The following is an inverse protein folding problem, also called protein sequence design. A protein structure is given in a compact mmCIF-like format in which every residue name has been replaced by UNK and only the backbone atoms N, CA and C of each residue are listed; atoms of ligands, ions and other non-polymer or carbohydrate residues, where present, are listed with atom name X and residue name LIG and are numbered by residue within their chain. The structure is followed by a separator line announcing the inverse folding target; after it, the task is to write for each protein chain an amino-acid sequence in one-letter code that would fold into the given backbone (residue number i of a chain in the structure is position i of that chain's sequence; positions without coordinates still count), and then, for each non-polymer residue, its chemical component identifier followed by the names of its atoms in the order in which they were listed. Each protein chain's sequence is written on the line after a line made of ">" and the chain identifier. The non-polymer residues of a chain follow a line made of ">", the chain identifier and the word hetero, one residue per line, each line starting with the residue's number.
data_IF_166014612114
#
_entry.id   IF_166014612114
#
_cell.length_a   1.000
_cell.length_b   1.000
_cell.length_c   1.000
_cell.angle_alpha   90.00
_cell.angle_beta   90.00
_cell.angle_gamma   90.00
#
_symmetry.space_group_name_H-M   'P 1'
#
loop_
_entity.id
_entity.type
_entity.pdbx_description
1 polymer ?
#
# COMPACT_ATOMS: atom_id res chain seq x y z
N UNK A 1 43.73 -19.86 -19.74
CA UNK A 1 42.55 -19.58 -19.28
C UNK A 1 41.90 -21.23 -18.93
N UNK A 2 41.92 -21.62 -17.47
CA UNK A 2 41.13 -22.90 -17.15
C UNK A 2 39.51 -22.56 -17.77
N UNK A 3 39.14 -23.90 -18.50
CA UNK A 3 37.81 -24.54 -18.86
C UNK A 3 37.23 -24.37 -17.71
N UNK A 4 36.19 -24.02 -17.41
CA UNK A 4 34.93 -24.02 -16.49
C UNK A 4 34.28 -25.77 -16.24
N UNK A 5 33.85 -26.05 -17.67
CA UNK A 5 33.18 -27.30 -18.04
C UNK A 5 33.89 -28.46 -16.96
N UNK A 6 35.49 -28.73 -17.16
CA UNK A 6 36.19 -29.54 -16.80
C UNK A 6 36.43 -29.94 -15.09
N UNK A 7 36.04 -28.42 -13.89
CA UNK A 7 35.94 -28.30 -12.88
C UNK A 7 34.31 -28.61 -12.32
N UNK A 8 34.31 -29.74 -11.31
CA UNK A 8 33.18 -30.32 -10.93
C UNK A 8 32.96 -29.49 -9.68
N UNK A 9 31.55 -29.04 -9.08
CA UNK A 9 30.83 -28.36 -8.08
C UNK A 9 31.87 -28.99 -6.59
N UNK A 10 32.67 -28.07 -5.70
CA UNK A 10 33.31 -28.14 -4.58
C UNK A 10 34.84 -28.52 -4.82
N UNK A 11 35.18 -28.43 -6.31
CA UNK A 11 36.38 -28.69 -5.91
C UNK A 11 37.44 -27.37 -6.23
N UNK A 12 38.69 -27.44 -5.17
CA UNK A 12 39.84 -26.67 -5.32
C UNK A 12 40.06 -26.06 -6.43
N UNK A 13 39.24 -26.62 -7.89
CA UNK A 13 39.73 -25.33 -9.05
C UNK A 13 38.71 -24.70 -8.59
N UNK A 14 37.16 -24.48 -8.30
CA UNK A 14 35.89 -24.09 -8.19
C UNK A 14 36.77 -22.55 -7.08
N UNK A 15 36.97 -23.31 -6.20
CA UNK A 15 37.37 -22.46 -4.78
C UNK A 15 38.28 -21.24 -5.68
N UNK A 16 39.38 -21.70 -5.83
CA UNK A 16 40.06 -20.65 -7.14
C UNK A 16 39.58 -19.96 -7.88
N UNK A 17 38.33 -20.29 -8.56
CA UNK A 17 37.88 -19.30 -9.64
C UNK A 17 36.86 -17.82 -8.77
N UNK A 18 36.35 -18.92 -7.64
CA UNK A 18 35.14 -17.91 -6.89
C UNK A 18 36.34 -16.92 -5.91
N UNK A 19 37.73 -17.12 -5.72
CA UNK A 19 38.45 -16.09 -5.27
C UNK A 19 38.95 -15.34 -5.97
N UNK A 20 38.90 -15.71 -7.46
CA UNK A 20 39.32 -14.43 -8.74
C UNK A 20 38.33 -13.61 -8.65
N UNK A 21 37.25 -13.64 -8.49
CA UNK A 21 36.22 -12.95 -8.14
C UNK A 21 36.39 -11.63 -6.68
N UNK A 22 37.14 -11.65 -6.07
CA UNK A 22 37.53 -10.67 -4.70
C UNK A 22 38.59 -9.77 -5.98
N UNK A 23 39.17 -9.50 -7.29
CA UNK A 23 40.04 -8.97 -7.90
C UNK A 23 39.13 -7.34 -7.65
N UNK A 24 38.38 -7.66 -7.32
CA UNK A 24 37.62 -5.37 -7.72
C UNK A 24 37.96 -5.33 -5.78
N UNK A 25 38.53 -5.66 -5.10
CA UNK A 25 38.93 -5.54 -3.89
C UNK A 25 40.34 -4.49 -4.01
N UNK A 26 41.07 -4.96 -4.99
CA UNK A 26 42.53 -3.97 -5.29
C UNK A 26 41.91 -2.57 -5.27
N UNK A 27 40.60 -2.02 -5.83
CA UNK A 27 40.31 -0.59 -5.85
C UNK A 27 40.09 -0.25 -4.17
N UNK A 28 40.15 -0.59 -3.17
CA UNK A 28 40.33 -0.22 -2.23
C UNK A 28 41.41 -0.01 -1.36
N UNK A 29 43.10 -0.23 -1.97
CA UNK A 29 44.10 -0.15 -1.98
C UNK A 29 44.25 0.96 -2.69
N UNK A 30 43.99 1.39 -4.06
CA UNK A 30 44.09 1.97 -5.12
C UNK A 30 43.79 3.02 -5.22
N UNK A 31 42.35 3.33 -3.79
CA UNK A 31 41.55 4.75 -4.43
C UNK A 31 41.84 5.35 -2.58
N UNK A 32 42.56 6.45 -2.65
CA UNK A 32 42.85 6.96 -1.62
C UNK A 32 41.96 7.08 -0.64
N UNK A 33 40.46 7.25 -1.20
CA UNK A 33 39.63 8.00 -0.62
C UNK A 33 38.47 6.27 0.40
N UNK A 34 38.59 5.65 -1.15
CA UNK A 34 38.20 3.81 -0.04
C UNK A 34 38.53 3.59 0.65
N UNK A 35 40.16 3.70 1.09
CA UNK A 35 41.52 2.96 1.84
C UNK A 35 40.48 3.89 3.32
N UNK A 36 40.36 5.49 3.59
CA UNK A 36 39.83 5.71 4.42
C UNK A 36 38.56 5.69 5.03
N UNK A 37 37.51 5.21 4.08
CA UNK A 37 36.47 4.39 4.43
C UNK A 37 36.57 3.22 6.04
N UNK A 38 37.32 2.02 4.73
CA UNK A 38 37.65 1.20 5.57
C UNK A 38 38.14 1.12 6.35
N UNK A 39 39.46 2.74 7.28
CA UNK A 39 39.92 2.59 7.97
C UNK A 39 38.63 3.11 9.03
N UNK A 40 38.18 4.33 8.88
CA UNK A 40 36.71 4.50 10.05
C UNK A 40 36.31 3.02 10.39
N UNK A 41 35.80 2.03 9.19
CA UNK A 41 34.98 1.33 9.64
C UNK A 41 35.70 0.19 10.58
N UNK A 42 36.85 0.03 10.29
CA UNK A 42 37.94 -0.95 11.05
C UNK A 42 38.34 -0.36 12.45
N UNK A 43 38.40 0.87 12.93
CA UNK A 43 38.76 1.37 13.50
C UNK A 43 37.27 1.06 14.87
N UNK A 44 36.15 0.95 14.33
CA UNK A 44 34.83 0.91 15.07
C UNK A 44 35.00 -0.55 15.74
N UNK A 45 35.93 -1.44 14.51
CA UNK A 45 35.44 -3.52 14.71
C UNK A 45 35.25 -3.60 16.31
N UNK A 46 36.16 -3.26 17.05
CA UNK A 46 36.05 -3.74 18.71
C UNK A 46 34.30 -3.22 19.15
N UNK A 47 33.72 -2.28 19.12
CA UNK A 47 32.59 -2.07 19.71
C UNK A 47 31.54 -2.80 19.06
N UNK A 48 31.72 -2.81 17.65
CA UNK A 48 31.05 -3.79 16.56
C UNK A 48 30.60 -5.15 17.43
N UNK A 49 32.10 -5.99 17.48
CA UNK A 49 32.29 -7.52 17.95
C UNK A 49 31.78 -7.00 19.17
N UNK A 50 31.75 -6.20 20.39
CA UNK A 50 31.11 -6.29 21.74
C UNK A 50 29.89 -6.96 21.40
N UNK A 51 29.01 -5.39 20.61
CA UNK A 51 27.67 -5.88 20.24
C UNK A 51 26.92 -7.54 19.23
N UNK A 52 27.92 -7.88 18.87
CA UNK A 52 28.05 -9.08 17.82
C UNK A 52 27.74 -10.24 19.18
N UNK A 53 28.60 -10.48 20.36
CA UNK A 53 29.03 -11.41 20.95
C UNK A 53 27.77 -11.36 21.70
N UNK A 54 27.55 -10.43 22.46
CA UNK A 54 25.96 -9.98 22.92
C UNK A 54 24.90 -10.71 22.54
N UNK A 55 24.89 -10.45 20.98
CA UNK A 55 23.72 -10.90 20.24
C UNK A 55 23.65 -12.20 19.85
N UNK A 56 25.05 -12.95 20.00
CA UNK A 56 25.12 -14.41 19.74
C UNK A 56 24.80 -15.31 20.84
N UNK A 57 25.28 -14.87 22.18
CA UNK A 57 24.68 -14.98 23.31
C UNK A 57 23.36 -15.59 23.47
N UNK A 58 22.77 -14.00 22.89
CA UNK A 58 21.25 -13.72 22.93
C UNK A 58 20.72 -14.81 21.99
N UNK A 59 21.03 -14.97 20.91
CA UNK A 59 20.76 -15.70 19.81
C UNK A 59 20.84 -17.62 20.38
N UNK A 60 21.86 -18.00 21.48
CA UNK A 60 22.36 -18.91 21.51
C UNK A 60 20.85 -19.27 22.76
N UNK A 61 20.62 -18.41 23.63
CA UNK A 61 19.40 -18.82 24.88
C UNK A 61 18.16 -19.07 24.44
N UNK A 62 17.49 -18.40 23.01
CA UNK A 62 16.36 -18.91 21.91
C UNK A 62 16.44 -19.71 21.65
N UNK A 63 17.82 -20.19 20.56
CA UNK A 63 18.13 -21.43 20.23
C UNK A 63 17.57 -22.75 21.41
N UNK A 64 18.46 -22.89 22.25
CA UNK A 64 18.11 -23.62 23.05
C UNK A 64 17.10 -23.76 23.69
N UNK A 65 16.03 -22.83 24.10
CA UNK A 65 14.67 -22.81 24.32
C UNK A 65 13.79 -23.36 23.23
N UNK A 66 14.16 -22.84 22.26
CA UNK A 66 13.48 -23.53 20.81
C UNK A 66 13.25 -24.45 20.20
N UNK A 67 14.41 -25.26 20.28
CA UNK A 67 15.10 -27.08 20.62
C UNK A 67 14.34 -27.79 21.62
N UNK A 68 14.28 -27.15 22.46
CA UNK A 68 13.45 -27.93 23.39
C UNK A 68 11.92 -27.97 23.70
N UNK A 69 11.58 -26.57 22.87
CA UNK A 69 10.16 -26.90 23.05
C UNK A 69 9.51 -27.33 21.60
N UNK A 70 10.14 -27.45 20.47
CA UNK A 70 9.86 -26.99 18.95
C UNK A 70 10.89 -28.16 18.10
N UNK A 71 11.70 -28.97 18.78
CA UNK A 71 12.67 -29.73 18.35
C UNK A 71 11.37 -31.44 18.12
N UNK A 72 11.73 -31.67 16.30
CA UNK A 72 10.99 -33.07 16.19
C UNK A 72 9.60 -32.35 15.87
N UNK A 73 9.13 -31.22 16.33
CA UNK A 73 7.12 -31.17 16.37
C UNK A 73 6.92 -30.30 15.27
N UNK A 74 7.77 -30.18 14.72
CA UNK A 74 7.48 -28.95 13.24
C UNK A 74 7.52 -29.65 12.27
N UNK A 75 7.80 -31.05 11.85
CA UNK A 75 7.05 -31.62 10.86
C UNK A 75 5.58 -32.25 10.58
N UNK A 76 4.88 -32.09 9.45
CA UNK A 76 3.36 -32.26 9.40
C UNK A 76 3.31 -32.57 7.61
N UNK A 77 2.42 -33.37 7.27
CA UNK A 77 2.37 -33.87 6.10
C UNK A 77 2.01 -32.70 5.15
N UNK A 78 2.47 -32.85 4.31
CA UNK A 78 2.10 -32.08 3.33
C UNK A 78 0.26 -32.01 2.60
N UNK A 79 -0.23 -32.67 3.00
CA UNK A 79 -1.59 -33.22 2.77
C UNK A 79 -1.93 -32.73 4.04
N UNK A 80 -3.02 -31.38 3.83
CA UNK A 80 -3.95 -31.00 4.66
C UNK A 80 -4.97 -31.81 5.54
N UNK A 81 -5.20 -32.76 4.69
CA UNK A 81 -6.52 -33.72 5.06
C UNK A 81 -6.12 -34.27 6.51
N UNK A 82 -4.74 -34.25 6.11
CA UNK A 82 -4.08 -35.49 7.43
C UNK A 82 -3.29 -35.07 8.23
N UNK A 83 -4.07 -35.67 9.43
CA UNK A 83 -2.66 -35.19 10.37
C UNK A 83 -2.03 -36.34 11.34
N UNK A 84 -2.36 -37.19 11.00
CA UNK A 84 -0.93 -38.55 11.62
C UNK A 84 -0.18 -39.12 10.46
N UNK A 85 1.28 -39.02 10.90
CA UNK A 85 2.05 -39.65 10.58
C UNK A 85 1.92 -41.00 9.65
N UNK A 86 1.55 -41.77 10.03
CA UNK A 86 1.43 -43.31 10.16
C UNK A 86 0.05 -43.03 8.66
N UNK A 87 -1.11 -42.09 8.60
CA UNK A 87 -1.96 -41.83 7.37
C UNK A 87 -1.11 -41.28 6.34
N UNK A 88 -0.05 -40.27 6.60
CA UNK A 88 0.78 -39.70 5.74
C UNK A 88 2.03 -40.40 4.20
N UNK A 89 1.14 -41.61 3.79
CA UNK A 89 1.31 -42.40 2.98
C UNK A 89 0.69 -42.55 1.68
N UNK A 90 1.06 -42.45 0.50
CA UNK A 90 0.68 -42.42 -1.26
C UNK A 90 0.55 -41.09 -1.72
N UNK A 91 0.27 -40.90 -2.83
CA UNK A 91 0.04 -39.91 -3.74
C UNK A 91 -1.52 -38.87 -3.31
N UNK A 92 -1.07 -37.73 -3.38
CA UNK A 92 -2.17 -36.50 -3.44
C UNK A 92 -2.79 -35.53 -4.30
N UNK A 93 -3.57 -35.11 -4.91
CA UNK A 93 -3.52 -33.82 -5.71
C UNK A 93 -3.43 -32.56 -5.35
N UNK A 94 -2.30 -32.06 -5.50
CA UNK A 94 -2.10 -30.99 -4.80
C UNK A 94 -2.40 -29.55 -5.95
N UNK A 95 -3.15 -28.48 -5.09
CA UNK A 95 -2.90 -27.45 -6.12
C UNK A 95 -2.14 -26.55 -6.12
N UNK A 96 -1.51 -25.73 -7.18
CA UNK A 96 -0.54 -25.04 -7.65
C UNK A 96 -1.19 -23.36 -7.59
N UNK A 97 -0.54 -22.80 -6.62
CA UNK A 97 -0.65 -21.02 -6.77
C UNK A 97 -0.01 -20.39 -7.64
N UNK A 98 -0.59 -20.44 -8.83
CA UNK A 98 -0.53 -19.53 -10.46
C UNK A 98 -0.16 -17.88 -10.03
N UNK A 99 -0.59 -17.49 -9.28
CA UNK A 99 -0.17 -16.23 -8.62
C UNK A 99 0.05 -16.27 -7.01
N UNK A 100 0.41 -15.66 -6.59
CA UNK A 100 0.72 -14.86 -4.95
C UNK A 100 -0.59 -13.88 -4.96
N UNK A 101 -1.28 -13.52 -5.73
CA UNK A 101 -2.20 -12.98 -5.25
C UNK A 101 -3.73 -13.95 -5.67
N UNK A 102 -4.79 -13.71 -4.67
CA UNK A 102 -5.70 -14.58 -4.63
C UNK A 102 -6.95 -13.94 -5.61
N UNK A 103 -6.57 -13.67 -6.14
CA UNK A 103 -7.82 -13.44 -7.37
C UNK A 103 -7.46 -13.13 -8.83
N UNK A 104 -7.49 -14.90 -9.38
CA UNK A 104 -7.46 -14.96 -10.67
C UNK A 104 -8.74 -15.92 -10.48
N UNK A 105 -9.95 -15.95 -11.08
CA UNK A 105 -11.16 -16.72 -11.19
C UNK A 105 -10.37 -17.51 -12.42
N UNK A 106 -9.66 -18.68 -12.35
CA UNK A 106 -9.63 -20.15 -12.88
C UNK A 106 -9.74 -20.86 -12.03
N UNK A 107 -9.66 -22.65 -13.08
CA UNK A 107 -9.31 -23.85 -12.55
C UNK A 107 -8.21 -23.70 -11.99
N UNK A 108 -8.33 -24.22 -10.93
CA UNK A 108 -6.43 -24.29 -9.92
C UNK A 108 -5.68 -25.55 -10.92
N UNK A 109 -4.61 -26.05 -11.20
CA UNK A 109 -4.30 -26.29 -11.89
C UNK A 109 -3.49 -27.14 -10.58
N UNK A 110 -4.05 -28.48 -10.54
CA UNK A 110 -3.27 -29.72 -9.72
C UNK A 110 -2.46 -30.59 -10.35
N UNK A 111 -1.61 -31.07 -9.69
CA UNK A 111 -0.71 -32.14 -10.00
C UNK A 111 -0.78 -33.40 -9.11
N UNK A 112 -0.04 -34.46 -9.42
CA UNK A 112 -0.15 -35.31 -8.51
C UNK A 112 1.42 -35.46 -7.74
N UNK A 113 1.16 -35.53 -6.22
CA UNK A 113 2.88 -35.09 -5.53
C UNK A 113 2.48 -36.49 -4.63
N UNK A 114 4.05 -36.93 -4.37
CA UNK A 114 3.52 -37.56 -3.17
C UNK A 114 3.61 -37.14 -1.95
N UNK A 115 2.80 -37.66 -0.64
CA UNK A 115 2.16 -37.46 0.92
C UNK A 115 3.81 -37.84 1.03
N UNK A 116 4.37 -36.24 1.81
CA UNK A 116 5.93 -36.53 3.03
C UNK A 116 5.73 -36.06 4.04
N UNK A 117 5.98 -36.51 5.17
CA UNK A 117 6.03 -35.73 6.25
C UNK A 117 7.46 -34.72 6.74
N UNK A 118 7.66 -33.90 6.27
CA UNK A 118 8.60 -33.07 6.57
C UNK A 118 8.45 -31.40 7.41
N UNK A 119 9.55 -31.14 7.85
CA UNK A 119 9.91 -30.19 8.23
C UNK A 119 9.74 -28.90 7.14
N UNK A 120 8.98 -27.61 7.58
CA UNK A 120 9.20 -26.44 6.54
C UNK A 120 10.57 -26.41 6.09
N UNK A 121 10.83 -26.12 5.23
CA UNK A 121 12.31 -26.27 4.27
C UNK A 121 13.20 -25.33 4.47
N UNK A 122 12.57 -24.30 4.89
CA UNK A 122 14.18 -22.53 5.19
C UNK A 122 14.23 -22.80 6.59
N UNK A 123 13.69 -23.70 7.50
CA UNK A 123 13.87 -23.51 9.05
C UNK A 123 13.34 -24.34 9.68
N UNK A 124 13.82 -24.86 11.09
CA UNK A 124 13.58 -26.30 12.00
C UNK A 124 14.87 -25.15 13.04
N UNK A 125 13.87 -26.47 14.34
CA UNK A 125 14.28 -26.01 15.34
C UNK A 125 14.81 -27.89 15.75
N UNK A 126 15.09 -28.45 15.16
CA UNK A 126 15.44 -29.79 16.00
C UNK A 126 17.16 -29.80 16.34
N UNK A 127 18.34 -29.03 15.99
CA UNK A 127 19.41 -28.92 15.90
C UNK A 127 19.32 -27.57 16.50
N UNK A 128 20.52 -27.30 17.58
CA UNK A 128 20.98 -25.88 17.77
C UNK A 128 21.70 -24.95 16.81
N UNK A 129 21.89 -25.60 16.12
CA UNK A 129 22.48 -24.62 14.62
C UNK A 129 21.26 -24.19 13.61
N UNK A 130 20.34 -25.29 13.52
CA UNK A 130 19.07 -24.51 12.45
C UNK A 130 18.33 -23.23 13.24
N UNK A 131 18.42 -23.94 14.81
CA UNK A 131 17.51 -22.93 15.60
C UNK A 131 18.32 -21.45 15.32
N UNK A 132 19.80 -21.44 15.33
CA UNK A 132 20.13 -20.34 15.64
C UNK A 132 19.94 -19.17 14.07
N UNK A 133 19.93 -20.45 13.00
CA UNK A 133 20.31 -20.29 11.29
C UNK A 133 18.90 -19.20 11.21
N UNK A 134 17.56 -20.17 12.27
CA UNK A 134 16.15 -19.83 12.00
C UNK A 134 16.18 -18.46 13.01
N UNK A 135 16.78 -18.04 14.05
CA UNK A 135 17.05 -16.69 14.68
C UNK A 135 17.35 -15.91 14.06
N UNK A 136 18.43 -16.24 13.12
CA UNK A 136 19.21 -15.13 12.57
C UNK A 136 18.42 -14.64 11.28
N UNK A 137 17.36 -15.64 10.58
CA UNK A 137 16.73 -14.65 9.84
C UNK A 137 15.07 -13.85 10.66
N UNK A 138 15.50 -14.11 11.48
CA UNK A 138 13.93 -13.87 12.12
C UNK A 138 14.58 -12.12 12.71
N UNK A 139 15.93 -12.16 13.24
CA UNK A 139 16.49 -10.86 13.57
C UNK A 139 16.67 -10.06 12.25
N UNK A 140 16.77 -9.98 11.00
CA UNK A 140 16.24 -9.64 9.83
C UNK A 140 15.37 -8.83 9.46
N UNK A 141 14.19 -9.26 10.61
CA UNK A 141 13.12 -8.72 9.94
C UNK A 141 12.08 -9.56 8.45
N UNK A 142 13.03 -10.10 7.72
CA UNK A 142 12.80 -10.70 6.58
C UNK A 142 12.05 -12.04 7.07
N UNK A 143 10.65 -12.73 6.60
CA UNK A 143 10.07 -14.14 6.43
C UNK A 143 10.00 -14.54 8.16
N UNK A 144 9.94 -13.51 9.08
CA UNK A 144 9.64 -14.08 10.59
C UNK A 144 8.28 -14.12 11.19
N UNK A 145 7.40 -13.58 9.74
CA UNK A 145 5.82 -13.90 9.89
C UNK A 145 5.62 -15.43 9.80
N UNK A 146 6.48 -16.30 8.71
CA UNK A 146 6.14 -17.86 8.34
C UNK A 146 6.58 -18.38 9.45
N UNK A 147 7.90 -18.27 9.98
CA UNK A 147 8.13 -18.60 11.21
C UNK A 147 7.39 -18.10 12.46
N UNK A 148 7.00 -17.15 12.64
CA UNK A 148 5.63 -17.14 13.76
C UNK A 148 4.32 -17.79 13.32
N UNK A 149 3.71 -18.01 11.68
CA UNK A 149 2.57 -18.73 11.81
C UNK A 149 2.32 -19.92 11.86
N UNK A 150 3.82 -20.49 11.34
CA UNK A 150 4.32 -22.22 10.95
C UNK A 150 4.46 -22.55 13.17
N UNK A 151 4.68 -21.48 13.31
CA UNK A 151 4.63 -21.96 15.07
C UNK A 151 3.66 -21.90 15.74
N UNK A 152 2.46 -21.12 15.42
CA UNK A 152 1.67 -20.90 15.42
C UNK A 152 0.40 -21.83 15.78
N UNK A 153 0.64 -22.51 13.95
CA UNK A 153 -0.22 -23.27 13.77
C UNK A 153 0.04 -24.74 13.96
N UNK A 154 1.20 -24.91 13.82
CA UNK A 154 2.28 -26.53 13.94
C UNK A 154 2.06 -26.75 15.91
N UNK A 155 2.25 -25.69 16.29
CA UNK A 155 2.68 -26.39 18.22
C UNK A 155 0.93 -25.89 18.90
N UNK A 156 0.71 -24.73 18.21
CA UNK A 156 -0.38 -23.92 18.83
C UNK A 156 -0.05 -22.79 19.18
N UNK A 157 -0.82 -21.61 19.33
CA UNK A 157 -0.50 -20.59 19.91
C UNK A 157 -0.27 -20.37 21.42
N UNK A 158 1.32 -20.26 21.83
CA UNK A 158 1.27 -20.45 23.33
C UNK A 158 0.57 -20.01 24.31
N UNK A 159 -0.88 -19.94 23.68
CA UNK A 159 -2.31 -19.39 24.43
C UNK A 159 -3.00 -21.15 24.90
N UNK A 160 -2.23 -22.26 24.41
CA UNK A 160 -2.91 -23.83 24.55
C UNK A 160 -3.09 -23.65 26.33
N UNK A 161 -2.60 -23.00 26.84
CA UNK A 161 -2.98 -22.54 28.43
C UNK A 161 -4.15 -21.61 28.75
N UNK A 162 -4.36 -20.52 27.54
CA UNK A 162 -5.09 -19.26 27.54
C UNK A 162 -6.55 -19.44 27.27
N UNK A 163 -7.52 -19.33 27.62
CA UNK A 163 -9.21 -19.34 27.70
C UNK A 163 -9.50 -18.13 26.13
N UNK A 164 -10.51 -18.76 25.30
CA UNK A 164 -10.84 -17.85 24.56
C UNK A 164 -11.36 -16.21 24.56
N UNK A 165 -11.73 -15.85 25.59
CA UNK A 165 -11.70 -14.63 26.47
C UNK A 165 -10.46 -13.98 26.53
N UNK A 166 -9.50 -14.45 27.14
CA UNK A 166 -8.34 -14.22 27.24
C UNK A 166 -7.45 -13.51 25.83
N UNK A 167 -7.82 -14.73 24.92
CA UNK A 167 -6.98 -14.90 23.89
C UNK A 167 -7.36 -12.84 22.83
N UNK A 168 -8.96 -13.41 23.33
CA UNK A 168 -9.75 -11.70 22.64
C UNK A 168 -9.36 -10.43 23.20
N UNK A 169 -9.08 -11.08 24.47
CA UNK A 169 -8.46 -9.75 25.13
C UNK A 169 -7.10 -9.18 24.36
N UNK A 170 -6.04 -10.15 24.41
CA UNK A 170 -4.89 -9.41 23.69
C UNK A 170 -4.88 -9.24 22.94
N UNK A 171 -5.46 -10.05 21.70
CA UNK A 171 -5.60 -9.10 20.25
C UNK A 171 -6.17 -7.81 20.46
N UNK A 172 -7.45 -7.81 21.30
CA UNK A 172 -7.87 -6.20 21.55
C UNK A 172 -6.77 -5.43 22.31
N UNK A 173 -5.49 -5.62 23.47
CA UNK A 173 -4.81 -5.02 23.59
C UNK A 173 -3.51 -4.58 22.62
N UNK A 174 -3.11 -5.97 21.77
CA UNK A 174 -3.13 -5.07 20.23
C UNK A 174 -3.28 -4.43 19.33
N UNK A 175 -4.59 -4.54 19.18
CA UNK A 175 -5.36 -3.20 18.64
C UNK A 175 -5.05 -1.72 19.26
N UNK A 176 -5.24 -1.56 20.54
CA UNK A 176 -5.27 -0.34 21.11
C UNK A 176 -3.98 0.62 20.98
N UNK A 177 -2.85 -0.73 21.45
CA UNK A 177 -1.06 -0.08 21.06
C UNK A 177 -1.38 0.48 19.80
N UNK A 178 -1.93 0.24 18.55
CA UNK A 178 -1.73 0.94 17.09
C UNK A 178 -2.62 1.97 16.99
N UNK A 179 -3.68 2.20 17.91
CA UNK A 179 -4.45 3.01 17.43
C UNK A 179 -3.94 4.90 18.35
N UNK A 180 -3.50 5.38 17.00
CA UNK A 180 -3.69 7.37 17.93
C UNK A 180 -5.01 8.18 17.98
N UNK A 181 -4.63 8.81 18.75
CA UNK A 181 -5.69 9.62 19.28
C UNK A 181 -6.26 10.86 17.66
N UNK A 182 -7.10 10.69 17.36
CA UNK A 182 -7.44 11.41 15.92
C UNK A 182 -7.37 12.99 16.25
N UNK A 183 -6.65 13.46 15.27
CA UNK A 183 -6.20 15.10 15.32
C UNK A 183 -6.81 15.76 14.53
N UNK A 184 -8.08 15.88 14.79
CA UNK A 184 -9.24 16.48 13.85
C UNK A 184 -9.13 17.79 14.81
N UNK A 185 -8.51 19.45 14.00
CA UNK A 185 -8.43 20.96 14.54
C UNK A 185 -9.66 20.82 15.03
N UNK A 186 -9.75 21.81 16.59
CA UNK A 186 -10.86 21.78 17.02
C UNK A 186 -11.84 23.18 16.15
N UNK A 187 -13.55 22.47 16.18
CA UNK A 187 -14.43 23.62 15.77
C UNK A 187 -14.07 25.27 15.94
N UNK A 188 -14.13 26.33 15.56
CA UNK A 188 -13.39 27.85 15.58
C UNK A 188 -14.87 27.77 16.55
N UNK A 189 -14.82 28.20 17.85
CA UNK A 189 -15.82 28.88 18.02
C UNK A 189 -16.04 30.35 18.49
N UNK A 190 -17.53 30.41 18.02
CA UNK A 190 -18.16 31.67 18.00
C UNK A 190 -18.38 32.64 19.40
N UNK A 191 -18.86 31.60 20.31
CA UNK A 191 -18.83 32.20 21.76
C UNK A 191 -17.78 31.76 23.06
N UNK A 192 -17.40 32.63 24.05
CA UNK A 192 -16.35 32.73 24.87
C UNK A 192 -17.47 31.69 26.15
N UNK A 193 -16.78 30.48 26.20
CA UNK A 193 -16.40 29.85 27.10
C UNK A 193 -16.00 30.22 28.78
N UNK A 194 -16.35 30.68 29.85
CA UNK A 194 -16.20 31.08 30.75
C UNK A 194 -14.87 29.72 31.40
N UNK A 195 -13.54 31.14 31.08
CA UNK A 195 -12.31 30.55 31.92
C UNK A 195 -11.58 29.95 31.00
N UNK A 196 -11.54 30.35 29.49
CA UNK A 196 -10.42 29.82 28.51
C UNK A 196 -9.56 30.83 27.83
N UNK A 197 -8.39 31.40 28.38
CA UNK A 197 -8.06 32.36 27.90
C UNK A 197 -7.45 32.24 26.55
N UNK A 198 -7.19 31.31 25.83
CA UNK A 198 -6.62 31.08 24.34
C UNK A 198 -7.14 31.46 23.55
N UNK A 199 -7.18 31.94 22.49
CA UNK A 199 -8.06 32.13 21.40
C UNK A 199 -8.97 32.91 20.52
N UNK A 200 -9.34 33.79 21.66
CA UNK A 200 -10.45 34.85 20.86
C UNK A 200 -9.97 36.20 20.44
N UNK A 201 -10.46 35.74 18.98
CA UNK A 201 -10.55 37.51 18.07
C UNK A 201 -10.46 38.79 19.02
N UNK A 202 -9.67 39.69 19.64
CA UNK A 202 -9.69 40.18 20.07
C UNK A 202 -11.36 40.94 20.00
N UNK A 203 -12.04 42.20 21.17
CA UNK A 203 -13.54 42.70 21.09
C UNK A 203 -13.45 43.79 19.91
N UNK A 204 -12.17 44.44 19.39
CA UNK A 204 -12.06 45.30 18.68
C UNK A 204 -12.52 44.65 17.12
N UNK A 205 -13.05 43.78 16.90
CA UNK A 205 -12.70 42.76 15.76
C UNK A 205 -13.94 43.64 15.02
N UNK A 206 -13.95 43.86 13.36
CA UNK A 206 -14.02 44.49 12.81
C UNK A 206 -15.16 43.35 12.10
N UNK A 207 -16.66 44.01 11.21
CA UNK A 207 -17.75 43.48 11.08
C UNK A 207 -17.30 42.21 10.14
N UNK A 208 -16.53 42.49 9.21
CA UNK A 208 -16.12 41.84 8.49
C UNK A 208 -15.30 40.62 8.78
N UNK A 209 -14.34 40.31 9.84
CA UNK A 209 -13.84 39.43 10.44
C UNK A 209 -14.90 38.27 11.16
N UNK A 210 -16.03 38.62 11.61
CA UNK A 210 -16.97 38.19 12.47
C UNK A 210 -17.92 37.49 11.34
N UNK A 211 -18.12 38.09 10.02
CA UNK A 211 -18.59 37.60 9.24
C UNK A 211 -17.96 36.49 8.46
N UNK A 212 -16.63 36.51 8.01
CA UNK A 212 -15.66 35.75 7.88
C UNK A 212 -15.59 34.29 9.03
N UNK A 213 -15.23 34.61 10.26
CA UNK A 213 -15.55 33.29 11.26
C UNK A 213 -16.76 32.94 10.97
N UNK A 214 -17.80 33.27 11.28
CA UNK A 214 -19.24 32.79 10.57
C UNK A 214 -19.20 31.81 9.36
N UNK A 215 -18.71 32.54 8.03
CA UNK A 215 -18.57 31.66 6.89
C UNK A 215 -17.46 30.58 7.09
N UNK A 216 -16.21 30.59 8.03
CA UNK A 216 -15.80 29.26 8.58
C UNK A 216 -15.87 28.37 9.06
N UNK A 217 -17.00 28.77 10.21
CA UNK A 217 -17.47 27.87 10.87
C UNK A 217 -18.62 27.14 9.73
N UNK A 218 -19.38 27.98 9.12
CA UNK A 218 -20.38 27.20 8.22
C UNK A 218 -19.53 26.28 7.10
N UNK A 219 -18.66 26.52 6.63
CA UNK A 219 -17.35 25.73 5.77
C UNK A 219 -17.16 24.63 6.36
N UNK A 220 -16.98 24.76 7.62
CA UNK A 220 -16.54 23.41 8.56
C UNK A 220 -17.40 22.35 8.67
N UNK A 221 -18.82 22.75 8.87
CA UNK A 221 -20.03 22.31 9.54
C UNK A 221 -20.64 21.47 8.48
N UNK A 222 -20.32 21.73 6.84
CA UNK A 222 -20.81 21.08 5.96
C UNK A 222 -19.75 20.07 5.13
N UNK A 223 -18.08 20.62 5.70
CA UNK A 223 -17.14 19.42 5.11
C UNK A 223 -16.76 18.25 6.15
N UNK A 224 -17.84 18.96 7.80
CA UNK A 224 -17.41 17.77 8.56
C UNK A 224 -19.05 16.85 8.60
N UNK A 225 -19.94 17.52 7.51
CA UNK A 225 -20.90 16.59 7.49
C UNK A 225 -20.67 14.94 7.30
N UNK A 226 -21.31 14.19 7.80
CA UNK A 226 -21.36 12.43 7.10
C UNK A 226 -21.90 12.37 6.13
N UNK A 227 -23.13 13.13 5.70
CA UNK A 227 -23.13 12.91 3.84
C UNK A 227 -22.54 13.30 3.16
N UNK A 228 -21.52 14.46 3.31
CA UNK A 228 -20.07 15.16 2.28
C UNK A 228 -19.14 13.58 2.30
N UNK A 229 -18.85 13.73 3.63
CA UNK A 229 -17.49 12.60 3.37
C UNK A 229 -18.28 10.90 2.95
N UNK A 230 -19.60 10.52 3.03
CA UNK A 230 -20.22 9.48 2.49
C UNK A 230 -20.13 9.87 0.89
N UNK A 231 -20.44 11.26 0.23
CA UNK A 231 -20.66 11.36 -1.13
C UNK A 231 -19.27 11.91 -1.91
N UNK A 232 -18.49 12.57 -1.07
CA UNK A 232 -16.94 12.47 -1.75
C UNK A 232 -16.85 10.67 -1.33
N UNK A 233 -16.66 10.15 -1.05
CA UNK A 233 -16.06 8.55 -0.87
C UNK A 233 -16.75 7.74 -1.84
N UNK A 234 -18.35 7.98 -2.20
CA UNK A 234 -18.69 7.73 -3.15
C UNK A 234 -18.54 8.17 -4.45
N UNK A 235 -17.94 9.37 -4.54
CA UNK A 235 -17.45 9.76 -5.90
C UNK A 235 -16.04 9.28 -6.41
N UNK A 236 -15.22 9.00 -4.79
CA UNK A 236 -13.84 8.62 -5.45
C UNK A 236 -13.51 7.03 -5.09
N UNK A 237 -15.18 6.50 -5.03
CA UNK A 237 -14.61 5.11 -4.78
C UNK A 237 -14.25 4.14 -6.17
N UNK A 238 -12.67 4.21 -6.50
CA UNK A 238 -12.19 3.52 -7.30
C UNK A 238 -12.18 2.34 -7.22
N UNK A 239 -13.31 1.41 -6.58
CA UNK A 239 -12.97 0.12 -6.38
C UNK A 239 -14.49 -0.63 -7.00
N UNK A 240 -14.51 -1.28 -8.27
CA UNK A 240 -15.25 -1.57 -9.12
C UNK A 240 -15.35 -1.50 -10.34
N UNK A 241 -14.56 -2.58 -11.24
CA UNK A 241 -15.51 -2.49 -12.66
C UNK A 241 -15.44 -1.92 -13.84
N UNK A 242 -13.86 -1.75 -14.37
CA UNK A 242 -13.61 -0.96 -15.29
C UNK A 242 -14.56 -1.41 -17.14
N UNK A 243 -15.15 -2.10 -16.52
CA UNK A 243 -16.46 -2.32 -17.72
C UNK A 243 -17.68 -1.68 -17.40
N UNK A 244 -18.20 -0.90 -16.99
CA UNK A 244 -19.03 -0.41 -16.96
C UNK A 244 -19.16 0.91 -17.94
N UNK A 245 -20.01 1.25 -18.75
CA UNK A 245 -20.63 2.16 -19.82
C UNK A 245 -20.45 3.52 -19.19
N UNK A 246 -20.44 3.75 -17.66
CA UNK A 246 -20.59 4.82 -16.94
C UNK A 246 -19.34 5.60 -16.53
N UNK A 247 -18.20 5.00 -16.86
CA UNK A 247 -16.70 5.26 -16.56
C UNK A 247 -16.55 6.98 -17.18
N UNK A 248 -16.61 7.37 -18.14
CA UNK A 248 -16.87 8.18 -19.50
C UNK A 248 -18.14 9.60 -18.28
N UNK A 249 -19.21 9.31 -18.30
CA UNK A 249 -20.16 10.26 -18.02
C UNK A 249 -19.41 11.12 -16.30
N UNK A 250 -19.05 9.81 -15.12
CA UNK A 250 -18.70 9.86 -13.91
C UNK A 250 -17.43 10.73 -14.04
N UNK A 251 -16.61 10.71 -14.49
CA UNK A 251 -15.45 11.36 -14.76
C UNK A 251 -15.54 13.14 -15.16
N UNK A 252 -16.18 12.83 -15.96
CA UNK A 252 -17.03 14.33 -16.45
C UNK A 252 -17.59 15.17 -15.55
N UNK A 253 -18.40 14.57 -14.90
CA UNK A 253 -19.09 14.98 -13.62
C UNK A 253 -18.07 15.39 -12.46
N UNK A 254 -17.19 14.87 -12.01
CA UNK A 254 -15.88 14.67 -10.91
C UNK A 254 -14.82 16.09 -11.47
N UNK A 255 -14.80 15.99 -12.73
CA UNK A 255 -13.75 16.86 -13.03
C UNK A 255 -14.53 18.19 -13.04
N UNK A 256 -15.50 18.67 -13.35
CA UNK A 256 -16.75 19.63 -13.61
C UNK A 256 -16.95 20.34 -12.12
N UNK A 257 -17.24 19.30 -10.94
CA UNK A 257 -17.52 19.40 -9.83
C UNK A 257 -15.71 19.88 -9.45
N UNK A 258 -14.82 19.47 -9.52
CA UNK A 258 -13.25 19.41 -9.36
C UNK A 258 -12.68 21.06 -9.69
N UNK A 259 -13.26 21.31 -10.65
CA UNK A 259 -12.90 22.73 -11.06
C UNK A 259 -13.94 23.95 -10.31
N UNK A 260 -15.27 23.36 -10.38
CA UNK A 260 -16.33 24.39 -9.39
C UNK A 260 -15.68 24.76 -7.83
N UNK A 261 -15.48 23.74 -7.36
CA UNK A 261 -14.72 23.73 -5.40
C UNK A 261 -13.33 24.29 -5.94
N UNK A 262 -12.21 24.32 -6.54
CA UNK A 262 -11.00 25.36 -6.77
C UNK A 262 -11.34 26.50 -7.27
N UNK A 263 -12.52 26.99 -8.08
CA UNK A 263 -12.56 28.23 -8.01
C UNK A 263 -13.18 28.63 -6.66
N UNK A 264 -13.83 28.35 -6.50
CA UNK A 264 -14.92 28.63 -4.73
C UNK A 264 -13.57 28.95 -4.10
N UNK A 265 -12.55 28.06 -3.61
CA UNK A 265 -11.31 28.14 -2.92
C UNK A 265 -10.09 29.23 -3.32
N UNK A 266 -10.24 29.61 -4.72
CA UNK A 266 -9.37 31.07 -5.18
C UNK A 266 -10.43 31.92 -5.09
N UNK A 267 -11.73 31.83 -4.84
CA UNK A 267 -12.49 33.53 -4.67
C UNK A 267 -12.04 33.92 -3.52
N UNK A 268 -12.55 32.31 -2.18
CA UNK A 268 -12.43 32.73 -0.95
C UNK A 268 -10.23 33.01 -0.60
N UNK A 269 -9.57 32.67 -0.82
CA UNK A 269 -7.82 33.08 -0.40
C UNK A 269 -8.14 34.25 -1.45
N UNK A 270 -8.43 35.20 -2.11
CA UNK A 270 -8.35 36.43 -3.16
C UNK A 270 -9.12 37.28 -1.99
N UNK A 271 -10.53 37.11 -1.64
CA UNK A 271 -10.80 37.92 -0.73
C UNK A 271 -10.42 38.52 0.42
N UNK A 272 -9.65 36.82 1.42
CA UNK A 272 -8.71 37.03 2.11
C UNK A 272 -7.57 37.90 2.03
N UNK A 273 -6.67 37.64 0.88
CA UNK A 273 -5.91 38.84 0.53
C UNK A 273 -6.15 40.02 0.72
N UNK A 274 -7.36 40.80 0.05
CA UNK A 274 -7.71 41.93 -0.10
C UNK A 274 -8.19 42.29 1.31
N UNK A 275 -8.71 41.68 2.03
CA UNK A 275 -9.24 42.21 3.83
C UNK A 275 -7.98 42.13 4.64
N UNK A 276 -6.62 41.33 4.10
CA UNK A 276 -6.01 41.42 5.49
C UNK A 276 -4.61 41.78 4.92
N UNK A 277 -4.54 42.25 3.92
CA UNK A 277 -3.37 42.68 2.91
C UNK A 277 -2.17 41.29 3.15
N UNK A 278 -1.33 41.37 1.84
CA UNK A 278 -0.54 40.08 1.49
C UNK A 278 0.22 40.13 2.95
N UNK A 279 0.93 40.70 3.51
CA UNK A 279 1.54 40.53 4.53
C UNK A 279 1.28 40.34 5.85
N UNK A 280 -0.38 40.93 5.90
CA UNK A 280 -1.44 39.53 7.07
C UNK A 280 -1.82 38.11 6.89
N UNK A 281 -1.67 38.45 5.36
CA UNK A 281 -2.47 37.31 5.15
C UNK A 281 -1.27 35.96 5.43
N UNK A 282 0.30 36.05 5.12
CA UNK A 282 1.33 35.25 5.08
C UNK A 282 1.71 35.01 6.19
N UNK A 283 0.80 35.78 7.29
CA UNK A 283 1.61 35.72 8.55
C UNK A 283 1.05 34.02 9.32
N UNK A 284 -0.38 33.95 8.85
CA UNK A 284 -1.06 32.35 9.21
C UNK A 284 -0.76 31.32 8.70
N UNK A 285 -0.15 30.48 9.32
CA UNK A 285 0.23 29.18 8.57
C UNK A 285 -1.00 28.60 7.70
N UNK A 286 -1.97 28.71 8.08
CA UNK A 286 -3.28 27.70 7.67
C UNK A 286 -3.57 28.47 6.51
N UNK A 287 -3.60 30.18 6.48
CA UNK A 287 -3.75 30.91 4.87
C UNK A 287 -2.49 30.49 4.12
N UNK A 288 -1.58 30.27 4.26
CA UNK A 288 -0.34 29.76 3.71
C UNK A 288 -0.67 28.43 2.75
N UNK A 289 -1.07 27.17 3.34
CA UNK A 289 -1.91 25.99 2.94
C UNK A 289 -2.82 26.58 2.23
N UNK A 290 -4.28 27.22 2.60
CA UNK A 290 -5.25 27.64 1.66
C UNK A 290 -4.69 28.08 0.09
N UNK A 291 -3.72 29.41 0.69
CA UNK A 291 -2.91 29.55 -1.11
C UNK A 291 -2.41 28.42 -1.64
N UNK A 292 -1.73 28.03 -1.30
CA UNK A 292 -1.05 26.53 -1.85
C UNK A 292 -1.38 25.57 -2.49
N UNK A 293 -2.91 25.44 -2.09
CA UNK A 293 -4.31 24.05 -2.48
C UNK A 293 -4.47 25.30 -3.61
N UNK A 294 -4.85 26.17 -3.49
CA UNK A 294 -5.51 27.33 -4.78
C UNK A 294 -4.35 27.24 -5.77
N UNK A 295 -3.35 27.48 -5.63
CA UNK A 295 -2.51 27.45 -6.42
C UNK A 295 -2.04 26.32 -7.38
N UNK A 296 -2.22 25.20 -6.48
CA UNK A 296 -2.04 23.47 -6.83
C UNK A 296 -3.36 23.61 -7.52
N UNK A 297 -4.34 23.85 -7.34
CA UNK A 297 -5.81 23.60 -7.98
C UNK A 297 -5.96 24.08 -9.54
N UNK A 298 -5.57 25.64 -9.66
CA UNK A 298 -5.03 26.11 -10.67
C UNK A 298 -3.88 25.63 -11.73
N UNK A 299 -2.97 25.53 -11.07
CA UNK A 299 -2.05 24.51 -11.96
C UNK A 299 -2.47 23.55 -12.68
N UNK A 300 -3.37 22.75 -12.07
CA UNK A 300 -3.99 21.44 -11.89
C UNK A 300 -5.14 21.66 -13.49
N UNK A 301 -6.01 22.93 -13.13
CA UNK A 301 -6.87 22.96 -13.80
C UNK A 301 -6.13 23.58 -15.47
N UNK A 302 -5.31 24.32 -15.49
CA UNK A 302 -4.72 24.29 -16.96
C UNK A 302 -3.78 23.50 -17.51
N UNK A 303 -2.97 22.60 -16.75
CA UNK A 303 -2.51 21.36 -17.31
C UNK A 303 -3.56 20.36 -17.95
N UNK A 304 -4.78 20.47 -16.83
CA UNK A 304 -6.04 19.26 -17.42
C UNK A 304 -6.46 19.98 -19.06
N UNK A 305 -6.57 21.25 -19.13
CA UNK A 305 -6.74 21.53 -20.57
C UNK A 305 -5.87 21.83 -21.53
N UNK A 306 -4.62 22.07 -20.86
CA UNK A 306 -3.48 21.86 -22.14
C UNK A 306 -2.72 20.56 -22.41
N UNK A 307 -3.09 19.46 -21.66
CA UNK A 307 -2.67 17.93 -21.88
C UNK A 307 -3.74 17.10 -22.39
N UNK A 308 -5.32 17.78 -22.53
CA UNK A 308 -6.16 17.17 -23.41
C UNK A 308 -5.78 17.70 -24.86
N UNK A 309 -5.67 17.21 -25.83
CA UNK A 309 -5.86 17.57 -27.05
C UNK A 309 -7.24 17.54 -27.28
N UNK A 310 -7.76 18.76 -27.89
CA UNK A 310 -8.93 19.18 -28.01
C UNK A 310 -9.37 18.40 -29.31
N UNK A 311 -10.65 17.33 -29.23
CA UNK A 311 -11.37 16.97 -30.52
C UNK A 311 -11.98 18.15 -30.97
N UNK A 312 -10.87 18.94 -31.99
CA UNK A 312 -11.86 20.24 -33.21
C UNK A 312 -13.20 19.45 -33.21
N UNK A 313 -14.12 19.83 -32.88
CA UNK A 313 -15.53 20.88 -33.77
C UNK A 313 -16.65 20.97 -33.30
N UNK A 314 -16.40 22.33 -33.04
CA UNK A 314 -17.82 22.85 -32.12
C UNK A 314 -19.07 22.14 -32.53
N UNK A 315 -19.20 22.00 -33.58
CA UNK A 315 -20.57 21.56 -34.42
C UNK A 315 -20.79 19.57 -34.22
N UNK A 316 -19.71 19.08 -33.52
CA UNK A 316 -20.12 18.02 -33.16
C UNK A 316 -21.57 17.77 -31.54
N UNK A 317 -21.22 18.91 -30.64
CA UNK A 317 -21.53 18.66 -29.52
C UNK A 317 -23.03 19.61 -29.73
N UNK A 318 -23.49 20.41 -30.73
CA UNK A 318 -24.25 20.84 -31.03
C UNK A 318 -25.55 19.86 -31.59
N UNK A 319 -24.74 19.02 -32.49
CA UNK A 319 -25.39 17.99 -33.24
C UNK A 319 -25.57 16.75 -32.37
N UNK A 320 -24.78 16.50 -31.19
CA UNK A 320 -25.43 15.14 -30.47
C UNK A 320 -26.40 15.44 -29.59
N UNK A 321 -26.12 17.01 -29.02
CA UNK A 321 -27.32 17.61 -28.10
C UNK A 321 -29.05 17.57 -29.29
N UNK A 322 -28.48 18.05 -30.20
CA UNK A 322 -30.11 18.29 -31.27
C UNK A 322 -30.76 16.55 -31.74
N UNK A 323 -29.30 15.67 -31.16
CA UNK A 323 -30.28 14.31 -31.75
C UNK A 323 -30.96 13.67 -30.72
N UNK A 324 -30.14 14.08 -29.27
CA UNK A 324 -30.56 13.83 -28.48
C UNK A 324 -31.81 13.89 -27.49
N UNK A 325 -31.98 15.40 -28.05
CA UNK A 325 -33.37 15.84 -28.25
C UNK A 325 -34.60 16.14 -28.80
N UNK A 326 -34.10 15.18 -30.02
CA UNK A 326 -35.26 14.77 -31.35
C UNK A 326 -35.46 12.93 -31.00
N UNK A 327 -34.46 12.42 -30.29
CA UNK A 327 -35.01 11.12 -30.20
C UNK A 327 -35.84 11.26 -28.92
N UNK A 328 -36.20 12.15 -28.44
CA UNK A 328 -37.06 12.21 -26.78
C UNK A 328 -38.18 12.60 -27.30
N UNK A 329 -38.55 12.93 -28.62
CA UNK A 329 -40.30 13.11 -29.32
C UNK A 329 -40.76 12.59 -30.05
N UNK A 330 -40.48 11.24 -30.99
CA UNK A 330 -41.07 10.85 -31.33
C UNK A 330 -41.21 9.30 -30.99
N UNK A 331 -42.70 8.93 -30.37
CA UNK A 331 -43.27 7.74 -30.02
C UNK A 331 -43.61 7.12 -30.91
N UNK A 332 -43.26 5.72 -31.14
CA UNK A 332 -44.31 4.49 -31.71
C UNK A 332 -44.21 4.28 -33.65
N UNK A 333 -44.60 3.05 -33.95
CA UNK A 333 -43.53 1.81 -34.19
C UNK A 333 -43.30 1.35 -35.60
N UNK A 334 -42.83 -0.07 -35.29
CA UNK A 334 -42.98 -0.80 -36.41
C UNK A 334 -41.70 -0.34 -37.67
N UNK A 335 -40.62 -1.33 -38.71
CA UNK A 335 -40.56 -2.78 -38.74
C UNK A 335 -39.65 -3.01 -39.69
N UNK A 336 -39.54 -4.03 -38.90
CA UNK A 336 -37.99 -5.20 -39.69
C UNK A 336 -38.36 -5.50 -40.90
N UNK A 337 -37.54 -5.21 -42.03
CA UNK A 337 -37.29 -5.63 -43.07
C UNK A 337 -35.80 -6.07 -43.56
N UNK A 338 -36.12 -7.58 -43.68
CA UNK A 338 -34.94 -8.14 -44.01
C UNK A 338 -34.94 -7.57 -45.75
N UNK A 339 -33.68 -7.40 -46.28
CA UNK A 339 -33.59 -7.35 -47.62
C UNK A 339 -31.67 -8.47 -47.71
N UNK A 340 -31.88 -9.80 -47.99
CA UNK A 340 -30.63 -9.94 -48.71
C UNK A 340 -30.40 -9.75 -50.38
N UNK A 341 -29.47 -9.50 -50.42
CA UNK A 341 -28.90 -9.73 -51.80
C UNK A 341 -27.19 -10.32 -52.14
N UNK A 342 -27.20 -11.38 -52.54
CA UNK A 342 -25.73 -12.28 -53.07
C UNK A 342 -25.41 -11.41 -53.96
N UNK A 343 -24.15 -11.09 -54.31
CA UNK A 343 -22.94 -11.09 -55.34
C UNK A 343 -21.97 -11.41 -54.69
N UNK A 344 -20.85 -12.16 -54.99
CA UNK A 344 -20.55 -12.82 -56.42
C UNK A 344 -18.96 -12.30 -56.24
N UNK A 345 -17.99 -12.96 -56.18
CA UNK A 345 -16.55 -12.63 -57.39
C UNK A 345 -15.71 -11.61 -56.74
N UNK A 346 -14.62 -11.73 -56.59
CA UNK A 346 -13.46 -12.41 -56.93
C UNK A 346 -12.02 -12.41 -55.88
N UNK A 347 -11.28 -13.51 -56.88
CA UNK A 347 -10.07 -13.70 -56.30
C UNK A 347 -9.01 -12.52 -56.73
N UNK A 348 -7.72 -12.67 -55.67
CA UNK A 348 -6.28 -12.89 -56.08
C UNK A 348 -5.27 -12.94 -55.27
N UNK A 349 -4.50 -13.83 -54.89
CA UNK A 349 -3.35 -14.20 -54.37
C UNK A 349 -3.11 -14.39 -52.88
#
# INVERSE_FOLDING_TARGET
>A
MLRVDVIGPGSAGHLLMVLRCLRPLRIFCLVPQMRRVVYELVRGFREILMVSVLLVVFMFIFAVYGVHLFGGRLAICNDRNIMSKEKCVGRFMRELASTKLKSVKGESIKILVPRVWANPRNFNFDNIGNAILALFEVLSLEGWVEIRDVIKERIGPGTALLTVDQRRWLDLKGRIRLTQPLQIPPRPKLHQEPGLTRNIVSPKSNNLEKKSLKFRCFIYDITQHILFKRASATLFNELGTERSSWVKPRYQIQVSLGIIFTLFFCIECLLKIIALKFGGYWQSKRNRFDMLVAVLGVTWIILHFILRPIPVSVNSFYNDLFIYLNNINIGAPNTYVQHNNNEVNNSYH
#
